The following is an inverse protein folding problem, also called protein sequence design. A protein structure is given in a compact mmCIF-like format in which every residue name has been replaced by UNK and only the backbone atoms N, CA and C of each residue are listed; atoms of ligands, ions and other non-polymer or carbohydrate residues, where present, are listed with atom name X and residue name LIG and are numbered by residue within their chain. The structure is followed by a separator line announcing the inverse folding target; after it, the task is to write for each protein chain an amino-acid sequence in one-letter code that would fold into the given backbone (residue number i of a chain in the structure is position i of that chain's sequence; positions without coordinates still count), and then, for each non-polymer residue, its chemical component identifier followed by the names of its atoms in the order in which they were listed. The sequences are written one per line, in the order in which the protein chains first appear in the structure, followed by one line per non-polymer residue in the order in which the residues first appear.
data_IF_771876421853
#
_entry.id   IF_771876421853
#
_cell.length_a   1.000
_cell.length_b   1.000
_cell.length_c   1.000
_cell.angle_alpha   90.00
_cell.angle_beta   90.00
_cell.angle_gamma   90.00
#
_symmetry.space_group_name_H-M   'P 1'
#
loop_
_entity.id
_entity.type
_entity.pdbx_description
1 polymer ?
#
# COMPACT_ATOMS: atom_id res chain seq x y z
N UNK A 1 6.57 -2.06 16.17
CA UNK A 1 7.05 -1.77 14.55
C UNK A 1 8.86 -2.05 14.45
N UNK A 2 9.64 -1.33 15.27
CA UNK A 2 11.22 -1.18 15.06
C UNK A 2 11.32 -2.23 16.10
N UNK A 3 12.18 -3.28 14.84
CA UNK A 3 12.79 -4.35 15.58
C UNK A 3 11.97 -5.40 14.90
N UNK A 4 10.80 -5.76 14.49
CA UNK A 4 10.03 -7.10 14.19
C UNK A 4 9.79 -7.27 12.51
N UNK A 5 10.44 -5.79 11.10
CA UNK A 5 10.38 -6.00 10.25
C UNK A 5 11.98 -5.16 9.64
N UNK A 6 12.36 -5.33 8.44
CA UNK A 6 13.70 -4.79 8.30
C UNK A 6 13.74 -3.97 7.05
N UNK A 7 14.38 -3.25 7.09
CA UNK A 7 14.55 -1.88 6.44
C UNK A 7 13.84 -1.95 4.94
N UNK A 8 13.89 -2.75 3.67
CA UNK A 8 13.14 -3.25 2.64
C UNK A 8 11.89 -3.40 3.12
N UNK A 9 11.88 -3.97 4.08
CA UNK A 9 9.86 -4.54 4.42
C UNK A 9 9.38 -2.61 4.71
N UNK A 10 10.64 -2.17 5.83
CA UNK A 10 9.92 -0.76 5.85
C UNK A 10 9.19 0.33 4.88
N UNK A 11 10.59 0.32 4.08
CA UNK A 11 9.95 0.90 2.60
C UNK A 11 8.87 0.20 1.94
N UNK A 12 8.83 -0.74 2.01
CA UNK A 12 7.67 -1.44 1.43
C UNK A 12 6.14 -0.70 1.90
N UNK A 13 6.50 -0.87 3.18
CA UNK A 13 5.06 -0.29 3.87
C UNK A 13 4.71 1.16 4.05
N UNK A 14 5.99 1.71 3.55
CA UNK A 14 5.90 3.20 3.65
C UNK A 14 5.55 3.53 2.31
N UNK A 15 5.74 2.46 1.20
CA UNK A 15 5.22 2.91 -0.91
C UNK A 15 4.13 2.34 -0.69
N UNK A 16 3.68 1.42 0.59
CA UNK A 16 2.06 1.05 0.39
C UNK A 16 0.95 1.75 0.98
N UNK A 17 1.46 2.64 1.79
CA UNK A 17 0.78 3.77 2.27
C UNK A 17 1.01 4.63 1.01
N UNK A 18 1.57 5.33 0.85
CA UNK A 18 1.43 6.44 -0.05
C UNK A 18 0.85 5.85 -1.60
N UNK A 19 0.57 4.82 -2.37
CA UNK A 19 -0.20 4.84 -3.58
C UNK A 19 -1.61 3.87 -3.24
N UNK A 20 -1.81 3.63 -1.85
CA UNK A 20 -2.93 4.05 -1.07
C UNK A 20 -3.47 5.16 -0.88
N UNK A 21 -3.14 5.75 -0.33
CA UNK A 21 -3.39 7.64 -0.46
C UNK A 21 -2.97 8.27 -1.46
N UNK A 22 -2.51 7.80 -2.86
CA UNK A 22 -2.42 9.05 -4.30
C UNK A 22 -4.09 7.97 -4.89
N UNK A 23 -4.67 6.81 -4.49
CA UNK A 23 -5.60 6.16 -5.30
C UNK A 23 -6.59 7.33 -4.09
N UNK A 24 -7.25 7.23 -3.02
CA UNK A 24 -7.56 7.79 -2.17
C UNK A 24 -8.00 9.85 -2.63
N UNK A 25 -6.74 9.88 -2.71
CA UNK A 25 -6.82 11.95 -3.70
C UNK A 25 -7.26 11.03 -4.91
N UNK A 26 -6.91 10.25 -5.95
CA UNK A 26 -7.58 10.54 -7.04
C UNK A 26 -8.79 10.42 -7.05
N UNK A 27 -9.21 9.12 -6.47
CA UNK A 27 -10.66 9.19 -6.25
C UNK A 27 -11.93 10.15 -5.43
N UNK A 28 -10.91 11.34 -4.95
CA UNK A 28 -11.25 12.16 -3.90
C UNK A 28 -12.03 11.32 -3.11
N UNK A 29 -11.88 10.56 -2.56
CA UNK A 29 -12.18 9.93 -1.07
C UNK A 29 -12.09 10.63 0.14
N UNK A 30 -12.92 10.32 0.84
CA UNK A 30 -12.67 10.68 2.71
C UNK A 30 -11.30 10.02 3.09
N UNK A 31 -10.74 10.54 4.06
CA UNK A 31 -9.78 10.15 4.49
C UNK A 31 -8.36 10.11 3.51
N UNK A 32 -8.21 10.78 2.64
CA UNK A 32 -7.33 11.00 1.50
C UNK A 32 -6.24 12.19 2.05
N UNK A 33 -5.20 12.21 2.67
CA UNK A 33 -4.37 13.32 2.81
C UNK A 33 -3.94 13.88 0.90
N UNK A 34 -4.64 15.44 1.31
CA UNK A 34 -4.79 15.38 0.32
C UNK A 34 -3.55 17.31 0.01
N UNK A 35 -2.39 17.35 1.10
CA UNK A 35 -1.27 17.96 0.68
C UNK A 35 0.01 17.36 -0.01
N UNK A 36 -0.35 16.57 -0.44
CA UNK A 36 0.60 15.71 -1.36
C UNK A 36 0.13 15.96 -3.51
N UNK A 37 -1.19 16.59 -3.23
CA UNK A 37 -1.73 16.66 -4.17
C UNK A 37 -1.18 17.71 -5.18
N UNK A 38 -1.01 17.14 -6.43
CA UNK A 38 0.06 18.21 -7.91
C UNK A 38 -1.18 19.64 -7.63
N UNK A 39 -0.40 20.90 -7.50
CA UNK A 39 -1.42 21.95 -8.14
C UNK A 39 -1.85 21.80 -9.42
N UNK A 40 -3.28 21.98 -9.20
CA UNK A 40 -3.98 21.69 -10.45
C UNK A 40 -3.98 22.54 -11.47
N UNK A 41 -2.70 22.87 -11.69
CA UNK A 41 -3.04 24.05 -13.01
C UNK A 41 -3.13 23.12 -14.33
N UNK A 42 -2.66 22.51 -14.53
CA UNK A 42 -2.61 21.25 -15.74
C UNK A 42 -3.36 20.54 -15.50
N UNK A 43 -4.44 20.18 -16.50
CA UNK A 43 -5.91 19.17 -16.47
C UNK A 43 -5.28 18.18 -17.16
N UNK A 44 -4.38 18.44 -17.68
CA UNK A 44 -4.07 16.77 -18.46
C UNK A 44 -2.82 16.18 -18.10
N UNK A 45 -1.99 16.50 -17.28
CA UNK A 45 -0.88 16.32 -16.11
C UNK A 45 -1.88 15.37 -15.05
N UNK A 46 -2.85 16.34 -14.52
CA UNK A 46 -3.62 15.65 -13.34
C UNK A 46 -4.56 14.13 -13.87
N UNK A 47 -5.46 14.58 -15.21
CA UNK A 47 -6.13 13.62 -15.83
C UNK A 47 -4.75 12.05 -15.83
N UNK A 48 -3.67 12.08 -16.31
CA UNK A 48 -2.55 11.31 -16.54
C UNK A 48 -2.44 10.47 -14.81
N UNK A 49 -1.83 11.46 -14.08
CA UNK A 49 -1.46 11.16 -12.55
C UNK A 49 -2.60 10.36 -12.04
N UNK A 50 -4.07 10.63 -12.05
CA UNK A 50 -5.10 10.17 -11.89
C UNK A 50 -4.98 8.38 -11.87
N UNK A 51 -4.81 8.50 -13.58
CA UNK A 51 -5.00 7.20 -14.65
C UNK A 51 -3.53 5.91 -13.63
N UNK A 52 -2.71 7.25 -13.40
CA UNK A 52 -1.33 6.33 -13.03
C UNK A 52 -1.58 5.79 -11.87
N UNK A 53 -2.44 6.44 -10.96
CA UNK A 53 -2.44 5.88 -9.54
C UNK A 53 -3.17 5.04 -9.15
N UNK A 54 -4.53 4.83 -9.66
CA UNK A 54 -5.48 3.88 -10.18
C UNK A 54 -5.23 3.11 -10.74
N UNK A 55 -4.10 2.56 -11.64
CA UNK A 55 -3.58 1.58 -12.26
C UNK A 55 -2.65 1.01 -11.26
N UNK A 56 -1.43 1.53 -10.34
CA UNK A 56 -0.84 1.28 -9.36
C UNK A 56 -1.32 0.90 -8.23
N UNK A 57 -2.35 1.32 -7.92
CA UNK A 57 -3.45 0.70 -7.01
C UNK A 57 -4.09 -0.57 -6.83
N UNK A 58 -4.65 -1.05 -7.93
CA UNK A 58 -5.07 -1.72 -8.94
C UNK A 58 -4.08 -3.29 -8.84
N UNK A 59 -2.90 -2.72 -9.53
CA UNK A 59 -1.89 -3.82 -9.64
C UNK A 59 -1.14 -4.34 -8.27
N UNK A 60 -0.89 -3.13 -6.95
CA UNK A 60 -1.30 -3.51 -5.77
C UNK A 60 -1.76 -4.53 -5.25
N UNK A 61 -3.32 -4.67 -5.61
CA UNK A 61 -4.40 -5.34 -4.85
C UNK A 61 -4.17 -6.09 -5.32
N UNK A 62 -4.04 -6.91 -7.07
CA UNK A 62 -3.55 -7.99 -7.56
C UNK A 62 -2.51 -8.60 -6.85
N UNK A 63 -1.57 -8.01 -6.58
CA UNK A 63 -0.45 -8.90 -5.80
C UNK A 63 -0.53 -9.63 -4.56
N UNK A 64 -1.45 -8.41 -3.80
CA UNK A 64 -1.86 -9.00 -2.51
C UNK A 64 -2.54 -10.27 -2.81
N UNK A 65 -3.84 -9.92 -3.52
CA UNK A 65 -4.53 -11.09 -3.92
C UNK A 65 -3.93 -12.63 -4.28
N UNK A 66 -2.76 -12.31 -5.47
CA UNK A 66 -2.07 -13.32 -5.90
C UNK A 66 -1.21 -14.29 -4.57
N UNK A 67 -0.81 -13.41 -3.59
CA UNK A 67 -0.10 -13.69 -2.61
C UNK A 67 -0.68 -14.40 -1.33
N UNK A 68 -2.38 -13.74 -1.24
CA UNK A 68 -3.42 -14.19 -0.42
C UNK A 68 -3.71 -15.61 -0.99
N UNK A 69 -4.11 -16.04 -2.32
CA UNK A 69 -4.38 -17.12 -2.60
C UNK A 69 -2.96 -18.05 -2.65
N UNK A 70 -2.04 -18.11 -2.67
CA UNK A 70 -0.51 -18.84 -2.53
C UNK A 70 -0.25 -19.29 -0.77
N UNK A 71 -0.66 -18.17 -0.01
CA UNK A 71 -0.61 -18.62 1.43
C UNK A 71 -1.55 -17.75 2.39
N UNK A 72 -2.70 -18.83 2.20
CA UNK A 72 -4.35 -19.22 2.62
C UNK A 72 -4.47 -18.86 4.27
N UNK A 73 -3.43 -19.58 4.92
CA UNK A 73 -3.19 -19.66 6.25
C UNK A 73 -3.22 -17.86 6.79
N UNK A 74 -2.40 -17.21 5.68
CA UNK A 74 -2.39 -15.91 6.91
C UNK A 74 -3.37 -14.85 6.38
N UNK A 75 -3.43 -13.63 6.75
CA UNK A 75 -4.66 -12.71 6.68
C UNK A 75 -3.70 -11.33 6.08
N UNK A 76 -4.00 -11.01 4.90
CA UNK A 76 -2.69 -9.91 4.53
C UNK A 76 -3.19 -8.53 4.93
N UNK A 77 -4.41 -8.73 3.86
CA UNK A 77 -5.63 -7.54 4.44
C UNK A 77 -5.42 -6.72 5.83
N UNK A 78 -5.89 -7.81 6.88
CA UNK A 78 -5.76 -7.70 8.25
C UNK A 78 -4.20 -6.91 8.80
N UNK A 79 -3.25 -7.41 7.53
CA UNK A 79 -2.04 -7.43 8.08
C UNK A 79 -1.64 -6.12 8.14
N UNK A 80 -2.25 -5.64 6.91
CA UNK A 80 -1.79 -4.37 6.06
C UNK A 80 -2.83 -2.92 6.62
N UNK A 81 -4.54 -3.57 7.33
CA UNK A 81 -5.07 -2.52 7.55
C UNK A 81 -4.62 -2.35 8.92
N UNK A 82 -4.19 -3.55 9.90
CA UNK A 82 -4.38 -3.31 11.18
C UNK A 82 -3.03 -2.44 11.78
N UNK A 83 -1.74 -3.46 11.17
CA UNK A 83 -0.77 -3.43 11.69
C UNK A 83 0.01 -1.90 11.07
N UNK A 84 -0.47 -1.30 9.19
CA UNK A 84 0.40 -0.53 9.08
C UNK A 84 -0.38 0.66 8.89
N UNK A 85 -1.75 0.58 8.68
CA UNK A 85 -2.85 1.95 8.20
C UNK A 85 -3.06 2.24 9.68
N UNK A 86 -3.94 1.41 10.73
CA UNK A 86 -4.08 1.79 11.67
C UNK A 86 -2.92 2.13 12.88
N UNK A 87 -1.70 1.55 12.39
CA UNK A 87 -0.47 1.12 13.36
C UNK A 87 -1.14 0.79 14.98
N UNK A 88 -1.68 -0.64 14.78
CA UNK A 88 -1.84 -1.34 15.93
C UNK A 88 -1.10 -2.43 16.54
N UNK A 89 -1.14 -2.29 17.52
CA UNK A 89 -0.13 -3.78 17.69
C UNK A 89 -0.65 -5.12 17.85
N UNK A 90 -1.03 -6.10 16.52
CA UNK A 90 -1.21 -7.35 16.71
C UNK A 90 -0.13 -7.90 16.34
N UNK A 91 0.63 -8.83 17.27
CA UNK A 91 1.86 -9.33 17.53
C UNK A 91 1.84 -10.65 16.44
N UNK A 92 0.44 -11.46 16.53
CA UNK A 92 -0.06 -12.65 16.02
C UNK A 92 -0.30 -12.18 14.14
N UNK A 93 -0.17 -11.26 14.03
CA UNK A 93 -0.26 -10.85 12.23
C UNK A 93 1.02 -10.32 11.57
N UNK A 94 1.89 -10.44 12.64
CA UNK A 94 3.72 -9.96 12.17
C UNK A 94 3.93 -11.08 11.27
N UNK A 95 3.90 -12.34 11.32
CA UNK A 95 4.44 -13.00 10.07
C UNK A 95 3.52 -12.94 9.22
N UNK A 96 2.51 -12.27 9.30
CA UNK A 96 1.38 -12.06 8.00
C UNK A 96 2.18 -10.78 7.16
N UNK A 97 2.20 -9.81 7.94
CA UNK A 97 2.88 -8.48 7.40
C UNK A 97 4.35 -8.93 6.18
N UNK A 98 4.93 -9.50 7.40
CA UNK A 98 6.41 -9.98 6.75
C UNK A 98 6.40 -10.63 5.64
N UNK A 99 5.68 -11.23 5.29
CA UNK A 99 5.42 -11.88 3.89
C UNK A 99 4.94 -10.94 2.83
N UNK A 100 3.92 -10.91 3.26
CA UNK A 100 3.07 -9.52 2.17
C UNK A 100 3.93 -8.29 2.07
N UNK A 101 5.19 -7.66 2.94
CA UNK A 101 5.63 -6.81 2.60
C UNK A 101 6.82 -7.08 1.80
N UNK A 102 7.33 -8.62 1.67
CA UNK A 102 8.32 -9.11 1.25
C UNK A 102 7.47 -8.62 -0.73
N UNK A 103 6.25 -9.02 -0.55
CA UNK A 103 6.00 -9.68 -1.84
C UNK A 103 5.35 -8.04 -2.41
N UNK A 104 4.88 -7.52 -1.80
CA UNK A 104 5.00 -6.09 -2.25
C UNK A 104 6.47 -5.23 -2.67
N UNK A 105 7.75 -5.40 -1.92
CA UNK A 105 8.97 -4.78 -2.27
C UNK A 105 9.40 -5.04 -3.28
N UNK A 106 9.07 -6.39 -3.52
CA UNK A 106 9.71 -7.35 -5.02
C UNK A 106 8.93 -6.15 -6.03
N UNK A 107 7.66 -6.26 -5.73
CA UNK A 107 6.61 -5.91 -6.89
C UNK A 107 7.10 -4.30 -7.33
N UNK A 108 7.54 -3.26 -6.31
CA UNK A 108 7.90 -1.69 -6.36
C UNK A 108 9.60 -1.81 -6.71
N UNK A 109 10.48 -2.83 -6.80
CA UNK A 109 11.55 -3.02 -7.18
C UNK A 109 12.01 -3.41 -8.86
N UNK A 110 10.76 -3.68 -9.26
CA UNK A 110 10.66 -4.10 -10.78
C UNK A 110 9.33 -3.08 -11.58
#
# INVERSE_FOLDING_TARGET
MQGEINQDQYDAAQKYLEVRNDYLCAKTLPSAIYDKMPSSSDEAARKKWVEFATKQFLNMQEVIKETQHLYRQYNFYAALQYLVSEDQELPYLVPSLQIILNALQKYFDY
#
